data_IF_570675846410
#
_entry.id   IF_570675846410
#
_cell.length_a   1.000
_cell.length_b   1.000
_cell.length_c   1.000
_cell.angle_alpha   90.00
_cell.angle_beta   90.00
_cell.angle_gamma   90.00
#
_symmetry.space_group_name_H-M   'P 1'
#
loop_
_entity.id
_entity.type
_entity.pdbx_description
1 polymer ?
#
# COMPACT_ATOMS: atom_id res chain seq x y z
N UNK A 1 7.15 10.49 -4.45
CA UNK A 1 5.92 9.65 -4.73
C UNK A 1 5.77 8.41 -5.82
N UNK A 2 6.42 8.35 -7.37
CA UNK A 2 6.80 7.07 -7.85
C UNK A 2 7.19 6.06 -7.62
N UNK A 3 7.98 6.10 -6.35
CA UNK A 3 8.34 4.57 -6.04
C UNK A 3 8.02 3.79 -5.41
N UNK A 4 6.85 4.23 -4.52
CA UNK A 4 5.65 3.07 -4.21
C UNK A 4 4.69 2.44 -4.53
N UNK A 5 4.91 2.49 -6.06
CA UNK A 5 3.59 1.96 -7.02
C UNK A 5 4.46 0.93 -7.67
N UNK A 6 5.94 1.09 -7.66
CA UNK A 6 6.32 -0.36 -8.45
C UNK A 6 6.82 -1.67 -7.53
N UNK A 7 6.30 -1.45 -6.25
CA UNK A 7 5.99 -2.48 -5.02
C UNK A 7 4.65 -2.57 -4.99
N UNK A 8 3.78 -2.13 -5.17
CA UNK A 8 2.52 -3.10 -4.86
C UNK A 8 2.07 -4.16 -5.49
N UNK A 9 1.30 -5.09 -4.98
CA UNK A 9 0.78 -5.81 -5.15
C UNK A 9 0.08 -6.09 -6.37
N UNK A 10 -0.14 -5.45 -6.43
CA UNK A 10 -1.39 -5.12 -7.87
C UNK A 10 -0.70 -4.62 -8.55
N UNK A 11 0.49 -4.08 -8.85
CA UNK A 11 1.93 -4.03 -9.86
C UNK A 11 2.20 -4.70 -10.05
N UNK A 12 2.59 -6.07 -9.10
CA UNK A 12 3.17 -7.32 -9.72
C UNK A 12 2.40 -8.43 -10.60
N UNK A 13 1.47 -8.50 -9.63
CA UNK A 13 -0.02 -9.18 -10.57
C UNK A 13 -0.39 -8.65 -11.41
N UNK A 14 -0.17 -7.76 -11.59
CA UNK A 14 -1.02 -7.33 -13.13
C UNK A 14 0.34 -7.10 -13.96
N UNK A 15 1.51 -6.77 -13.77
CA UNK A 15 2.34 -6.68 -14.46
C UNK A 15 2.66 -8.37 -15.05
N UNK A 16 2.59 -9.85 -13.90
CA UNK A 16 3.25 -11.06 -14.16
C UNK A 16 2.00 -11.54 -15.22
N UNK A 17 0.81 -10.90 -14.75
CA UNK A 17 -0.67 -11.63 -15.50
C UNK A 17 -0.33 -11.21 -16.89
N UNK A 18 -0.31 -9.62 -17.82
CA UNK A 18 -0.07 -8.98 -18.60
C UNK A 18 1.10 -10.02 -19.18
N UNK A 19 2.33 -10.22 -18.51
CA UNK A 19 3.16 -10.83 -19.30
C UNK A 19 3.27 -12.15 -19.99
N UNK A 20 2.46 -12.87 -18.77
CA UNK A 20 2.16 -14.31 -18.98
C UNK A 20 0.88 -14.73 -20.01
N UNK A 21 -0.04 -13.37 -20.46
CA UNK A 21 -0.70 -13.31 -21.28
C UNK A 21 -0.36 -12.84 -22.61
N UNK A 22 0.48 -11.90 -22.88
CA UNK A 22 1.40 -11.83 -23.80
C UNK A 22 2.17 -12.63 -24.60
N UNK A 23 3.10 -13.13 -23.04
CA UNK A 23 3.78 -14.95 -23.86
C UNK A 23 2.78 -15.93 -24.83
N UNK A 24 1.54 -16.41 -24.27
CA UNK A 24 0.95 -17.04 -24.70
C UNK A 24 0.20 -16.63 -25.79
N UNK A 25 -0.24 -15.28 -26.58
CA UNK A 25 -0.29 -14.70 -27.63
C UNK A 25 0.88 -14.88 -28.71
N UNK A 26 2.26 -14.70 -27.62
CA UNK A 26 3.01 -14.99 -29.09
C UNK A 26 3.40 -16.24 -29.36
N UNK A 27 3.14 -17.24 -28.86
CA UNK A 27 3.23 -18.33 -28.93
C UNK A 27 2.13 -18.93 -29.76
N UNK A 28 1.01 -18.73 -29.78
CA UNK A 28 -0.18 -19.59 -30.23
C UNK A 28 -0.08 -18.26 -31.51
N UNK A 29 0.80 -16.94 -31.46
CA UNK A 29 0.87 -16.41 -32.81
C UNK A 29 1.74 -17.09 -33.61
N UNK A 30 2.47 -17.37 -33.16
CA UNK A 30 3.70 -18.20 -33.87
C UNK A 30 3.46 -19.45 -34.39
N UNK A 31 2.99 -20.48 -33.39
CA UNK A 31 2.17 -21.33 -33.95
C UNK A 31 1.46 -21.74 -35.27
N UNK A 32 -0.03 -20.72 -34.97
CA UNK A 32 -1.26 -20.14 -36.45
C UNK A 32 -0.14 -20.01 -37.14
N UNK A 33 0.94 -18.99 -37.97
CA UNK A 33 1.96 -18.64 -39.11
C UNK A 33 2.50 -20.07 -39.10
N UNK A 34 2.95 -21.01 -38.49
CA UNK A 34 3.82 -21.89 -39.17
C UNK A 34 3.03 -22.59 -39.81
N UNK A 35 1.62 -22.97 -38.53
CA UNK A 35 0.67 -23.82 -39.55
C UNK A 35 0.18 -23.39 -41.07
N UNK A 36 -0.13 -21.83 -40.84
CA UNK A 36 -0.48 -21.37 -42.60
C UNK A 36 0.47 -21.43 -43.34
N UNK A 37 1.50 -21.67 -42.90
CA UNK A 37 2.89 -21.54 -44.68
C UNK A 37 3.07 -23.09 -44.72
N UNK A 38 3.22 -24.13 -43.51
CA UNK A 38 2.92 -25.06 -43.85
C UNK A 38 1.73 -25.53 -44.94
N UNK A 39 0.65 -25.69 -44.59
CA UNK A 39 -0.26 -25.86 -45.66
C UNK A 39 -0.81 -25.03 -47.09
N UNK A 40 -0.31 -23.52 -47.29
CA UNK A 40 0.02 -23.06 -48.24
C UNK A 40 1.05 -23.35 -49.01
N UNK A 41 2.26 -24.18 -48.50
CA UNK A 41 3.36 -25.15 -49.58
C UNK A 41 2.92 -26.33 -49.67
N UNK A 42 2.29 -26.71 -49.05
CA UNK A 42 1.53 -28.23 -49.17
C UNK A 42 0.66 -28.14 -50.60
N UNK A 43 -0.89 -26.80 -50.19
CA UNK A 43 -1.27 -26.40 -51.41
C UNK A 43 -0.86 -26.33 -52.55
N UNK A 44 0.53 -25.28 -52.69
CA UNK A 44 0.41 -25.06 -53.96
C UNK A 44 1.75 -26.17 -54.48
N UNK A 45 1.70 -26.63 -53.71
CA UNK A 45 2.91 -27.92 -54.62
C UNK A 45 1.89 -28.99 -55.22
N UNK A 46 0.51 -29.56 -54.46
CA UNK A 46 -0.43 -30.22 -55.45
C UNK A 46 -0.91 -29.62 -56.42
N UNK A 47 -1.11 -27.83 -56.36
CA UNK A 47 -1.51 -27.24 -58.08
C UNK A 47 -0.91 -27.63 -59.15
N UNK A 48 1.00 -27.61 -58.89
CA UNK A 48 1.69 -27.66 -59.56
C UNK A 48 1.54 -28.98 -60.06
N UNK A 49 1.43 -30.27 -59.30
CA UNK A 49 1.10 -31.60 -60.10
C UNK A 49 0.08 -31.76 -60.45
N UNK A 50 -1.08 -31.35 -60.55
CA UNK A 50 -2.47 -30.85 -60.88
C UNK A 50 -2.52 -30.38 -62.18
N UNK A 51 -2.16 -29.57 -61.96
CA UNK A 51 -2.05 -28.05 -63.51
C UNK A 51 -1.04 -28.81 -64.38
N UNK A 52 -0.09 -29.39 -64.07
CA UNK A 52 1.00 -30.70 -64.84
C UNK A 52 0.17 -31.55 -65.26
N UNK A 53 -0.59 -32.25 -64.46
CA UNK A 53 -1.58 -33.66 -64.86
C UNK A 53 -2.48 -33.14 -66.27
N UNK A 54 -2.94 -31.87 -65.59
CA UNK A 54 -4.26 -31.85 -67.18
C UNK A 54 -3.52 -31.30 -68.22
N UNK A 55 -2.21 -30.11 -67.89
CA UNK A 55 -2.30 -29.51 -68.88
C UNK A 55 -1.07 -30.42 -69.92
N UNK A 56 -0.33 -31.82 -69.52
CA UNK A 56 -0.11 -32.77 -69.88
C UNK A 56 -1.38 -33.61 -71.44
N UNK A 57 -2.43 -33.58 -70.77
CA UNK A 57 -2.75 -34.57 -71.53
C UNK A 57 -3.95 -33.56 -72.47
N UNK A 58 -3.71 -32.30 -72.17
CA UNK A 58 -4.78 -31.33 -73.45
C UNK A 58 -3.03 -31.22 -74.78
N UNK A 59 -2.10 -30.76 -74.12
CA UNK A 59 -0.47 -30.62 -74.57
C UNK A 59 -0.28 -31.84 -76.15
N UNK A 60 -0.07 -33.41 -75.40
CA UNK A 60 -0.46 -34.48 -76.30
C UNK A 60 -1.48 -35.12 -77.24
N UNK A 61 -2.45 -34.16 -77.21
CA UNK A 61 -4.22 -34.32 -77.75
C UNK A 61 -4.01 -33.32 -78.79
N UNK A 62 -2.98 -31.72 -78.46
CA UNK A 62 -3.20 -30.60 -79.48
C UNK A 62 -1.52 -31.18 -80.06
N UNK A 63 -0.54 -31.74 -80.08
CA UNK A 63 0.44 -31.76 -80.76
C UNK A 63 -0.26 -33.41 -81.67
N UNK A 64 -0.63 -34.17 -81.40
CA UNK A 64 -0.81 -35.18 -82.30
C UNK A 64 -1.84 -34.42 -83.10
N UNK A 65 -2.82 -34.00 -83.07
CA UNK A 65 -3.79 -32.81 -83.93
C UNK A 65 -3.00 -32.09 -84.97
N UNK A 66 -2.24 -31.60 -84.61
CA UNK A 66 -1.42 -30.58 -85.88
C UNK A 66 0.21 -30.57 -85.76
N UNK A 67 0.73 -31.55 -86.35
CA UNK A 67 1.58 -32.42 -85.95
C UNK A 67 2.57 -31.42 -87.69
N UNK A 68 2.49 -30.43 -88.39
CA UNK A 68 2.72 -29.21 -89.43
C UNK A 68 3.71 -27.64 -88.53
N UNK A 69 4.74 -28.02 -89.22
CA UNK A 69 5.71 -26.97 -88.82
C UNK A 69 6.12 -26.66 -87.77
N UNK A 70 7.71 -26.62 -87.94
CA UNK A 70 8.62 -26.60 -86.54
C UNK A 70 8.94 -25.15 -86.14
N UNK A 71 7.60 -24.51 -85.55
CA UNK A 71 7.32 -23.48 -84.71
C UNK A 71 7.24 -23.28 -83.68
N UNK A 72 7.13 -22.74 -82.78
CA UNK A 72 7.45 -22.79 -81.23
C UNK A 72 5.70 -22.32 -80.75
N UNK A 73 4.43 -23.83 -80.32
CA UNK A 73 3.59 -23.53 -80.22
C UNK A 73 2.98 -22.44 -78.65
N UNK A 74 3.15 -21.20 -78.96
CA UNK A 74 2.57 -20.12 -77.72
C UNK A 74 0.81 -20.55 -77.56
N UNK A 75 0.19 -20.89 -76.54
CA UNK A 75 -0.99 -21.35 -76.09
C UNK A 75 -1.53 -20.23 -75.21
N UNK A 76 -2.24 -19.84 -75.28
CA UNK A 76 -2.76 -18.22 -74.96
C UNK A 76 -2.59 -18.05 -72.94
N UNK A 77 -2.91 -17.22 -72.69
CA UNK A 77 -2.51 -17.29 -70.59
C UNK A 77 -3.57 -18.42 -70.28
N UNK A 78 -3.19 -19.04 -69.19
CA UNK A 78 -4.02 -20.14 -68.63
C UNK A 78 -4.82 -19.10 -67.92
N UNK A 79 -6.08 -19.37 -68.91
CA UNK A 79 -7.55 -18.86 -67.88
C UNK A 79 -8.49 -20.28 -68.69
N UNK A 80 -8.76 -21.49 -67.96
CA UNK A 80 -9.03 -22.49 -68.72
C UNK A 80 -10.44 -22.20 -67.85
N UNK A 81 -11.39 -21.45 -69.23
CA UNK A 81 -12.96 -21.35 -69.03
C UNK A 81 -12.91 -22.26 -69.98
N UNK A 82 -12.62 -23.92 -69.16
CA UNK A 82 -13.55 -25.34 -69.97
C UNK A 82 -14.94 -25.09 -69.36
N UNK A 83 -15.77 -24.82 -69.75
CA UNK A 83 -17.04 -25.76 -69.35
C UNK A 83 -16.90 -27.02 -69.33
N UNK A 84 -16.26 -27.38 -68.26
CA UNK A 84 -16.63 -29.09 -68.20
C UNK A 84 -17.71 -29.20 -66.98
N UNK A 85 -18.54 -30.05 -67.88
CA UNK A 85 -20.17 -29.77 -67.38
C UNK A 85 -20.18 -30.31 -66.02
N UNK A 86 -21.03 -29.29 -65.20
CA UNK A 86 -21.68 -30.05 -64.22
C UNK A 86 -21.74 -30.91 -63.51
N UNK A 87 -20.40 -31.33 -62.33
CA UNK A 87 -20.59 -31.97 -61.44
C UNK A 87 -19.56 -32.31 -60.75
N UNK A 88 -18.32 -31.29 -60.29
CA UNK A 88 -17.71 -30.86 -59.79
C UNK A 88 -17.59 -29.91 -58.44
N UNK A 89 -17.73 -30.64 -57.08
CA UNK A 89 -17.26 -29.53 -56.25
C UNK A 89 -16.19 -29.57 -56.00
N UNK A 90 -15.52 -28.79 -56.42
CA UNK A 90 -14.52 -27.79 -56.25
C UNK A 90 -14.20 -26.50 -55.48
N UNK A 91 -13.28 -26.47 -54.40
CA UNK A 91 -13.69 -25.37 -53.71
C UNK A 91 -13.09 -23.94 -54.49
N UNK A 92 -13.89 -23.47 -54.29
CA UNK A 92 -13.55 -21.91 -55.24
C UNK A 92 -12.26 -21.11 -54.59
N UNK A 93 -11.97 -21.67 -53.65
CA UNK A 93 -10.16 -21.00 -53.10
C UNK A 93 -9.46 -20.88 -53.68
N UNK A 94 -9.32 -22.29 -55.27
CA UNK A 94 -8.35 -22.76 -56.12
C UNK A 94 -8.22 -22.20 -57.26
N UNK A 95 -9.49 -21.28 -57.82
CA UNK A 95 -8.99 -20.69 -58.91
C UNK A 95 -7.95 -19.68 -59.19
N UNK A 96 -7.67 -18.90 -58.33
CA UNK A 96 -6.72 -17.90 -58.39
C UNK A 96 -5.29 -18.68 -58.14
N UNK A 97 -5.17 -19.83 -58.23
CA UNK A 97 -3.90 -20.39 -58.45
C UNK A 97 -3.05 -21.04 -60.25
N UNK A 98 -4.52 -20.68 -60.56
CA UNK A 98 -4.24 -21.27 -62.37
C UNK A 98 -4.19 -20.26 -63.19
N UNK A 99 -4.42 -19.03 -62.79
CA UNK A 99 -4.20 -17.20 -63.59
C UNK A 99 -3.14 -17.42 -63.54
N UNK A 100 -2.07 -17.63 -62.63
CA UNK A 100 -0.43 -17.40 -62.82
C UNK A 100 0.89 -18.45 -63.11
N UNK A 101 -0.11 -19.93 -63.23
CA UNK A 101 0.64 -20.52 -63.44
C UNK A 101 1.36 -20.23 -65.31
N UNK A 102 2.84 -20.77 -65.38
CA UNK A 102 3.23 -20.78 -66.44
C UNK A 102 4.09 -21.95 -67.06
N UNK A 103 3.85 -22.27 -68.25
CA UNK A 103 3.76 -23.87 -68.75
C UNK A 103 4.80 -23.73 -69.88
N UNK A 104 6.03 -24.64 -69.87
CA UNK A 104 6.48 -25.21 -70.93
C UNK A 104 7.03 -26.40 -70.93
N UNK A 105 7.02 -26.94 -72.78
CA UNK A 105 7.35 -28.22 -73.16
C UNK A 105 8.46 -28.44 -73.73
N UNK A 106 9.13 -29.37 -73.11
CA UNK A 106 10.87 -29.30 -73.94
C UNK A 106 11.11 -30.51 -74.36
N UNK A 107 11.57 -30.85 -75.49
CA UNK A 107 12.62 -31.90 -75.83
C UNK A 107 13.39 -32.73 -74.82
N UNK A 108 14.10 -33.49 -75.30
CA UNK A 108 15.36 -34.22 -74.25
C UNK A 108 16.76 -33.53 -74.56
N UNK A 109 16.61 -32.79 -75.90
CA UNK A 109 17.97 -31.76 -76.08
C UNK A 109 17.81 -30.64 -75.24
N UNK A 110 16.77 -30.36 -74.45
CA UNK A 110 16.33 -28.95 -73.82
C UNK A 110 15.59 -27.94 -74.54
N UNK A 111 14.97 -27.97 -75.95
CA UNK A 111 14.61 -26.71 -76.70
C UNK A 111 12.85 -26.94 -76.74
N UNK A 112 12.60 -25.47 -76.26
CA UNK A 112 11.07 -25.48 -75.99
C UNK A 112 10.37 -25.60 -77.44
N UNK A 113 9.44 -26.72 -77.07
CA UNK A 113 8.79 -26.84 -78.34
C UNK A 113 7.54 -25.94 -77.56
N UNK A 114 6.84 -25.97 -76.83
CA UNK A 114 5.73 -25.43 -76.68
C UNK A 114 5.79 -24.68 -75.14
N UNK A 115 5.43 -23.27 -75.12
CA UNK A 115 5.00 -22.42 -74.21
C UNK A 115 3.76 -21.73 -73.51
N UNK A 116 3.19 -21.13 -72.27
CA UNK A 116 2.44 -20.39 -72.57
C UNK A 116 2.98 -19.11 -72.51
N UNK A 117 1.66 -18.74 -72.99
CA UNK A 117 2.09 -16.67 -73.15
C UNK A 117 2.48 -15.96 -72.12
N UNK A 118 2.50 -16.32 -71.13
CA UNK A 118 3.22 -15.73 -69.58
C UNK A 118 4.52 -16.20 -69.33
N UNK A 119 4.89 -17.69 -70.23
CA UNK A 119 6.32 -18.22 -69.74
C UNK A 119 7.24 -16.90 -70.40
N UNK A 120 8.41 -17.18 -69.92
CA UNK A 120 9.51 -16.72 -70.51
C UNK A 120 9.96 -17.62 -72.39
N UNK A 121 10.61 -16.72 -73.14
CA UNK A 121 11.10 -17.29 -74.52
C UNK A 121 12.58 -18.24 -74.19
N UNK A 122 12.77 -17.83 -73.18
CA UNK A 122 14.37 -18.85 -72.42
C UNK A 122 13.87 -19.90 -71.78
N UNK A 123 14.06 -21.13 -71.71
CA UNK A 123 14.03 -22.16 -71.09
C UNK A 123 14.04 -21.95 -69.77
N UNK A 124 13.62 -22.75 -68.76
CA UNK A 124 13.47 -22.21 -67.40
C UNK A 124 15.32 -22.87 -66.86
N UNK A 125 15.82 -21.87 -66.42
CA UNK A 125 17.52 -22.20 -65.46
C UNK A 125 16.88 -23.55 -64.32
N UNK A 126 16.31 -24.51 -64.63
CA UNK A 126 16.00 -25.87 -64.15
C UNK A 126 16.21 -27.16 -64.74
N UNK A 127 17.11 -28.07 -64.28
CA UNK A 127 17.12 -29.52 -64.52
C UNK A 127 15.91 -30.05 -64.81
N UNK A 128 16.00 -30.62 -66.12
CA UNK A 128 15.30 -31.77 -66.77
C UNK A 128 15.29 -32.83 -66.39
N UNK A 129 14.77 -33.11 -64.99
CA UNK A 129 14.75 -34.12 -63.93
C UNK A 129 13.16 -33.99 -63.40
N UNK A 130 12.58 -35.30 -63.58
CA UNK A 130 10.99 -35.83 -62.68
C UNK A 130 10.95 -35.34 -61.39
N UNK A 131 9.91 -34.11 -60.88
CA UNK A 131 9.98 -33.68 -59.59
C UNK A 131 9.89 -32.07 -59.31
N UNK A 132 10.33 -31.78 -57.98
CA UNK A 132 10.37 -30.03 -57.92
C UNK A 132 11.68 -29.50 -57.67
N UNK A 133 11.64 -28.38 -58.72
CA UNK A 133 13.21 -27.59 -58.57
C UNK A 133 12.83 -26.15 -58.09
N UNK A 134 13.59 -25.42 -57.34
CA UNK A 134 13.32 -24.08 -57.30
C UNK A 134 14.48 -22.81 -58.19
N UNK A 135 13.74 -22.44 -59.32
CA UNK A 135 14.04 -21.75 -59.58
C UNK A 135 14.61 -20.71 -59.35
N UNK A 136 15.39 -19.36 -59.68
CA UNK A 136 15.48 -17.61 -59.26
C UNK A 136 14.33 -17.07 -58.44
N UNK A 137 13.32 -17.21 -59.54
CA UNK A 137 12.12 -16.67 -59.57
C UNK A 137 10.65 -17.63 -59.53
N UNK A 138 11.04 -18.60 -59.48
CA UNK A 138 9.88 -19.29 -59.65
C UNK A 138 10.29 -20.55 -59.46
N UNK A 139 8.93 -21.61 -58.66
CA UNK A 139 9.06 -23.05 -58.72
C UNK A 139 8.83 -23.25 -59.36
N UNK A 140 9.29 -24.85 -60.12
CA UNK A 140 8.92 -25.27 -61.12
C UNK A 140 8.78 -27.04 -60.69
N UNK A 141 7.60 -27.60 -61.14
CA UNK A 141 7.32 -28.93 -61.22
C UNK A 141 7.58 -29.67 -62.68
N UNK A 142 8.49 -30.70 -62.96
CA UNK A 142 8.86 -31.25 -64.40
C UNK A 142 8.26 -32.40 -64.29
N UNK A 143 7.31 -33.08 -65.24
CA UNK A 143 6.91 -34.54 -65.35
C UNK A 143 7.00 -34.13 -66.68
N UNK A 144 7.51 -35.97 -67.16
CA UNK A 144 7.52 -37.00 -68.20
C UNK A 144 6.27 -37.05 -68.76
N UNK A 145 6.09 -36.87 -70.34
CA UNK A 145 5.06 -36.83 -71.23
C UNK A 145 5.66 -37.47 -72.58
N UNK A 146 4.54 -38.01 -73.27
CA UNK A 146 4.49 -39.12 -74.57
C UNK A 146 5.45 -40.06 -73.88
N UNK A 147 6.18 -40.96 -75.10
CA UNK A 147 6.43 -42.08 -74.87
C UNK A 147 8.11 -42.15 -74.10
N UNK A 148 8.17 -41.02 -73.62
CA UNK A 148 9.49 -41.08 -72.04
C UNK A 148 10.21 -40.02 -72.51
N UNK A 149 9.87 -39.40 -73.97
CA UNK A 149 11.20 -38.56 -74.39
C UNK A 149 10.70 -36.52 -74.80
N UNK A 150 9.93 -36.24 -74.08
CA UNK A 150 9.37 -34.98 -73.60
C UNK A 150 8.60 -34.38 -72.05
N UNK A 151 9.54 -33.54 -71.53
CA UNK A 151 9.59 -32.82 -70.33
C UNK A 151 8.15 -31.40 -69.94
N UNK A 152 7.46 -31.85 -69.48
CA UNK A 152 6.14 -30.51 -69.17
C UNK A 152 6.77 -30.35 -67.83
N UNK A 153 6.99 -28.84 -67.65
CA UNK A 153 6.98 -28.11 -66.97
C UNK A 153 6.35 -26.85 -66.80
N UNK A 154 5.93 -27.20 -65.34
CA UNK A 154 5.02 -26.00 -64.94
C UNK A 154 5.20 -24.85 -63.47
N UNK A 155 5.38 -24.13 -63.93
CA UNK A 155 6.06 -22.95 -62.70
C UNK A 155 4.90 -21.77 -62.47
N UNK A 156 5.50 -21.91 -61.14
CA UNK A 156 4.63 -20.48 -60.05
C UNK A 156 5.44 -19.41 -59.75
N UNK A 157 5.13 -17.82 -60.16
CA UNK A 157 6.13 -16.88 -60.00
C UNK A 157 6.14 -16.99 -58.02
N UNK A 158 7.32 -16.74 -57.66
CA UNK A 158 7.53 -16.30 -56.30
C UNK A 158 7.19 -14.80 -55.25
N UNK A 159 6.65 -14.20 -56.23
CA UNK A 159 6.45 -13.01 -56.32
C UNK A 159 4.76 -12.73 -55.72
N UNK A 160 3.99 -13.38 -56.81
CA UNK A 160 2.19 -13.81 -56.23
C UNK A 160 2.36 -14.30 -55.04
N UNK A 161 3.40 -15.51 -54.80
CA UNK A 161 3.22 -16.04 -53.31
C UNK A 161 3.23 -15.56 -52.49
N UNK A 162 4.29 -14.11 -52.34
CA UNK A 162 4.69 -13.82 -51.05
C UNK A 162 3.61 -12.57 -50.93
N UNK A 163 2.96 -12.07 -51.44
CA UNK A 163 1.54 -11.53 -51.37
C UNK A 163 0.72 -11.80 -50.89
N UNK A 164 0.22 -13.11 -51.53
CA UNK A 164 -1.06 -13.87 -50.77
C UNK A 164 -0.79 -14.11 -49.38
N UNK A 165 0.62 -14.74 -48.93
CA UNK A 165 0.91 -14.59 -47.81
C UNK A 165 1.19 -13.42 -46.52
N UNK A 166 1.51 -12.42 -47.59
CA UNK A 166 1.46 -11.16 -46.21
C UNK A 166 0.09 -10.88 -46.15
N UNK A 167 -0.95 -10.80 -46.92
CA UNK A 167 -2.22 -10.98 -46.78
C UNK A 167 -2.92 -11.28 -46.00
N UNK A 168 -2.65 -13.01 -46.36
CA UNK A 168 -3.27 -14.19 -45.38
C UNK A 168 -2.99 -13.58 -43.49
N UNK A 169 -1.52 -13.38 -44.08
CA UNK A 169 -0.99 -13.16 -41.91
C UNK A 169 -1.70 -12.30 -41.88
N UNK A 170 -1.69 -10.73 -42.46
CA UNK A 170 -2.15 -9.82 -42.17
C UNK A 170 -4.06 -9.66 -41.62
N UNK A 171 -4.44 -10.47 -42.51
CA UNK A 171 -6.33 -10.55 -42.17
C UNK A 171 -5.99 -11.60 -40.81
N UNK A 172 -5.06 -12.24 -40.17
CA UNK A 172 -5.24 -13.64 -39.83
C UNK A 172 -4.38 -12.68 -38.24
N UNK A 173 -3.89 -11.78 -38.65
CA UNK A 173 -2.84 -11.33 -37.00
C UNK A 173 -3.98 -9.87 -37.16
N UNK A 174 -4.94 -9.51 -37.34
CA UNK A 174 -5.85 -7.95 -37.55
C UNK A 174 -6.68 -8.10 -36.36
N UNK A 175 -6.95 -9.03 -36.17
CA UNK A 175 -8.35 -9.12 -34.48
C UNK A 175 -7.56 -9.62 -33.36
N UNK A 176 -6.11 -9.52 -33.01
CA UNK A 176 -5.23 -10.07 -32.44
C UNK A 176 -4.90 -8.45 -31.95
N UNK A 177 -4.82 -7.68 -32.61
CA UNK A 177 -4.17 -5.80 -32.43
C UNK A 177 -5.39 -5.55 -31.73
N UNK A 178 -6.72 -6.14 -32.04
CA UNK A 178 -7.74 -5.55 -31.09
C UNK A 178 -7.71 -5.97 -30.01
N UNK A 179 -7.60 -7.67 -29.73
CA UNK A 179 -7.77 -8.34 -28.67
C UNK A 179 -6.86 -8.24 -27.49
N UNK A 180 -5.82 -8.31 -27.78
CA UNK A 180 -4.58 -7.73 -27.12
C UNK A 180 -4.68 -6.33 -25.78
N UNK A 181 -5.29 -5.55 -26.26
CA UNK A 181 -5.14 -4.24 -25.46
C UNK A 181 -6.47 -4.37 -24.52
N UNK A 182 -7.62 -4.88 -25.20
CA UNK A 182 -8.67 -5.31 -24.35
C UNK A 182 -9.05 -6.75 -23.60
N UNK A 183 -8.14 -7.83 -23.32
CA UNK A 183 -7.16 -8.39 -22.43
C UNK A 183 -6.60 -7.64 -21.09
N UNK A 184 -5.67 -6.57 -21.32
CA UNK A 184 -5.02 -6.21 -20.87
C UNK A 184 -5.62 -5.31 -19.32
N UNK A 185 -7.05 -4.57 -20.52
CA UNK A 185 -7.50 -3.76 -20.05
C UNK A 185 -8.41 -4.20 -19.25
N UNK A 186 -8.71 -5.03 -19.44
CA UNK A 186 -9.85 -6.42 -18.46
C UNK A 186 -9.31 -6.97 -17.47
N UNK A 187 -7.80 -7.32 -17.27
CA UNK A 187 -6.92 -7.59 -16.64
C UNK A 187 -6.68 -6.63 -15.66
N UNK A 188 -6.17 -5.37 -15.64
CA UNK A 188 -6.13 -4.22 -15.28
C UNK A 188 -7.03 -4.20 -14.25
N UNK A 189 -8.35 -4.04 -15.13
CA UNK A 189 -9.59 -3.43 -14.33
C UNK A 189 -10.17 -4.81 -13.23
N UNK A 190 -9.81 -6.11 -13.75
CA UNK A 190 -10.57 -7.05 -12.59
C UNK A 190 -9.57 -6.77 -11.54
N UNK A 191 -8.11 -6.66 -11.46
CA UNK A 191 -7.09 -6.78 -10.43
C UNK A 191 -7.24 -5.46 -9.40
N UNK A 192 -7.57 -4.40 -10.51
CA UNK A 192 -7.62 -3.30 -9.76
C UNK A 192 -9.41 -3.05 -9.01
N UNK A 193 -10.02 -3.71 -9.09
CA UNK A 193 -11.64 -3.74 -8.47
C UNK A 193 -11.31 -5.00 -7.41
N UNK A 194 -10.39 -6.11 -7.13
CA UNK A 194 -10.32 -7.10 -6.37
C UNK A 194 -9.37 -6.86 -5.06
N UNK A 195 -8.61 -5.79 -5.65
CA UNK A 195 -7.93 -5.46 -4.37
C UNK A 195 -7.98 -4.08 -3.81
N UNK A 196 -9.09 -3.43 -4.57
CA UNK A 196 -9.73 -1.95 -3.68
C UNK A 196 -10.15 -2.45 -2.26
N UNK A 197 -10.75 -3.43 -1.88
CA UNK A 197 -10.81 -3.54 -0.36
C UNK A 197 -9.72 -3.75 0.42
N UNK A 198 -8.56 -3.78 0.28
CA UNK A 198 -7.47 -4.39 0.69
C UNK A 198 -6.91 -2.89 1.20
N UNK A 199 -7.43 -1.79 0.24
CA UNK A 199 -6.88 -0.40 0.63
C UNK A 199 -7.72 0.29 1.66
N UNK A 200 -9.29 -0.24 1.17
CA UNK A 200 -9.91 0.21 2.35
C UNK A 200 -9.54 0.41 3.56
N UNK A 201 -9.70 -1.32 4.03
CA UNK A 201 -9.13 -1.57 5.46
C UNK A 201 -8.11 -0.94 5.61
N UNK A 202 -7.03 -0.78 4.89
CA UNK A 202 -5.84 -0.37 5.42
C UNK A 202 -5.64 0.85 5.29
N UNK A 203 -6.49 1.96 4.86
CA UNK A 203 -6.73 3.59 4.68
C UNK A 203 -7.36 3.65 6.16
N UNK A 204 -8.50 2.40 6.70
CA UNK A 204 -9.08 2.48 7.65
C UNK A 204 -8.23 2.40 9.41
N UNK A 205 -7.25 1.56 9.23
CA UNK A 205 -6.41 1.21 10.29
C UNK A 205 -5.40 2.54 10.02
N UNK A 206 -4.92 2.73 8.87
CA UNK A 206 -4.27 3.86 9.40
C UNK A 206 -4.65 5.53 10.02
N UNK A 207 -5.95 5.58 9.45
CA UNK A 207 -6.94 6.44 9.60
C UNK A 207 -7.14 6.70 11.48
N UNK A 208 -7.44 5.27 11.86
CA UNK A 208 -7.88 5.39 13.27
C UNK A 208 -6.69 5.50 14.42
N UNK A 209 -5.73 6.44 14.23
CA UNK A 209 -4.63 6.59 15.04
C UNK A 209 -4.38 5.75 16.21
N UNK A 210 -3.52 6.02 17.11
CA UNK A 210 -3.36 5.49 18.79
C UNK A 210 -4.10 4.93 19.49
N UNK A 211 -5.36 5.62 19.11
CA UNK A 211 -6.65 5.56 20.37
C UNK A 211 -7.51 4.68 19.95
N UNK A 212 -8.43 4.91 18.82
CA UNK A 212 -9.28 4.28 18.31
C UNK A 212 -9.57 2.79 18.06
N UNK A 213 -9.67 2.12 18.83
CA UNK A 213 -9.99 0.70 18.64
C UNK A 213 -11.62 -0.05 18.35
N UNK A 214 -12.07 0.71 17.75
CA UNK A 214 -13.62 0.99 17.79
C UNK A 214 -13.88 -0.31 16.71
N UNK A 215 -14.56 -1.43 16.13
CA UNK A 215 -14.44 -2.60 15.58
C UNK A 215 -14.58 -1.85 13.93
N UNK A 216 -13.98 -2.18 13.01
CA UNK A 216 -14.25 -2.25 11.76
C UNK A 216 -15.50 -2.99 11.09
N UNK A 217 -16.14 -1.66 10.61
CA UNK A 217 -17.61 -2.16 10.09
C UNK A 217 -17.08 -2.59 8.01
N UNK A 218 -17.43 -3.81 8.15
CA UNK A 218 -16.92 -4.03 6.68
C UNK A 218 -17.89 -5.15 6.37
N UNK A 219 -18.63 -5.09 5.67
CA UNK A 219 -19.10 -5.99 4.64
C UNK A 219 -18.79 -7.01 3.66
N UNK A 220 -17.20 -6.84 3.03
CA UNK A 220 -17.47 -7.37 1.59
C UNK A 220 -17.46 -8.72 1.37
N UNK A 221 -17.52 -8.53 -0.09
CA UNK A 221 -18.10 -10.43 -0.84
C UNK A 221 -16.82 -11.29 -0.70
N UNK A 222 -15.64 -10.76 -0.41
CA UNK A 222 -14.46 -11.50 -0.43
C UNK A 222 -14.24 -12.44 1.13
N UNK A 223 -14.51 -13.61 1.22
CA UNK A 223 -13.93 -14.08 2.13
C UNK A 223 -12.40 -14.17 2.73
N UNK A 224 -11.75 -13.63 2.24
CA UNK A 224 -10.36 -13.77 2.73
C UNK A 224 -10.05 -12.22 3.15
N UNK A 225 -11.12 -11.35 2.99
CA UNK A 225 -10.96 -10.03 4.14
C UNK A 225 -11.42 -10.26 4.83
N UNK A 226 -12.64 -10.19 4.97
CA UNK A 226 -13.49 -10.55 6.04
C UNK A 226 -12.63 -11.29 7.27
N UNK A 227 -11.83 -12.49 6.97
CA UNK A 227 -11.22 -12.95 7.72
C UNK A 227 -9.61 -12.38 8.30
N UNK A 228 -9.43 -11.66 7.54
CA UNK A 228 -8.32 -10.59 7.86
C UNK A 228 -8.60 -9.24 9.20
N UNK A 229 -10.21 -8.88 8.78
CA UNK A 229 -10.66 -7.60 9.55
C UNK A 229 -11.45 -8.33 10.41
N UNK A 230 -12.24 -9.75 10.87
CA UNK A 230 -12.18 -10.32 11.65
C UNK A 230 -10.97 -10.81 12.68
N UNK A 231 -9.70 -10.66 12.04
CA UNK A 231 -8.94 -11.12 13.31
C UNK A 231 -8.10 -10.16 13.62
N UNK A 232 -8.29 -8.76 12.74
CA UNK A 232 -7.69 -7.29 13.74
C UNK A 232 -8.72 -6.92 14.42
N UNK A 233 -9.84 -7.15 14.57
CA UNK A 233 -11.13 -6.73 15.12
C UNK A 233 -10.91 -7.41 16.39
N UNK A 234 -10.57 -8.80 16.32
CA UNK A 234 -10.52 -9.80 17.49
C UNK A 234 -9.03 -9.18 18.43
N UNK A 235 -7.98 -9.00 18.03
CA UNK A 235 -6.81 -7.98 18.58
C UNK A 235 -7.56 -6.94 19.26
N UNK A 236 -7.76 -5.91 18.42
CA UNK A 236 -8.53 -4.70 18.81
C UNK A 236 -9.09 -5.08 20.13
N UNK A 237 -10.01 -5.94 20.37
CA UNK A 237 -11.09 -5.86 21.48
C UNK A 237 -10.21 -7.04 22.32
N UNK A 238 -9.23 -7.47 22.35
CA UNK A 238 -8.34 -8.14 23.67
C UNK A 238 -7.48 -6.95 24.17
N UNK A 239 -6.88 -6.05 23.42
CA UNK A 239 -5.90 -4.55 23.91
C UNK A 239 -6.96 -4.32 24.79
N UNK A 240 -8.36 -3.71 23.76
CA UNK A 240 -8.87 -2.85 24.86
C UNK A 240 -9.69 -3.44 26.12
N UNK A 241 -10.02 -4.87 25.92
CA UNK A 241 -10.17 -5.74 27.20
C UNK A 241 -8.76 -5.57 28.45
N UNK A 242 -7.33 -5.79 27.32
CA UNK A 242 -6.53 -5.64 28.36
C UNK A 242 -6.57 -4.17 28.92
N UNK A 243 -6.48 -3.17 28.49
CA UNK A 243 -6.02 -1.58 28.87
C UNK A 243 -7.08 -1.56 29.96
N UNK A 244 -8.37 -2.28 30.03
CA UNK A 244 -9.39 -1.48 30.81
C UNK A 244 -9.40 -2.68 31.84
N UNK A 245 -8.75 -3.70 32.01
CA UNK A 245 -8.31 -4.28 33.25
C UNK A 245 -6.89 -3.68 34.02
N UNK A 246 -6.53 -3.07 33.17
CA UNK A 246 -4.81 -2.09 33.63
C UNK A 246 -6.06 -0.42 34.58
N UNK A 247 -6.79 -0.25 34.04
CA UNK A 247 -7.38 0.82 34.22
C UNK A 247 -8.39 0.68 35.50
N UNK A 248 -8.81 -0.18 35.81
CA UNK A 248 -9.85 -0.88 36.70
C UNK A 248 -8.91 -1.66 37.79
N UNK A 249 -7.68 -2.04 37.57
CA UNK A 249 -6.53 -2.20 38.71
C UNK A 249 -6.34 -1.10 39.31
N UNK A 250 -6.02 0.16 38.63
CA UNK A 250 -5.16 0.90 39.10
C UNK A 250 -6.40 1.88 39.79
N UNK A 251 -7.60 1.93 39.61
CA UNK A 251 -8.83 2.32 40.29
C UNK A 251 -9.16 1.74 41.95
N UNK A 252 -9.05 0.42 41.76
CA UNK A 252 -9.52 0.02 42.93
C UNK A 252 -8.57 -0.39 43.58
N UNK A 253 -6.96 -0.82 43.26
CA UNK A 253 -5.56 -0.16 44.27
C UNK A 253 -5.68 0.69 45.00
N UNK A 254 -6.65 2.30 44.49
CA UNK A 254 -6.38 3.19 45.31
C UNK A 254 -6.89 3.03 46.36
N UNK A 255 -8.57 2.67 46.62
CA UNK A 255 -9.32 2.42 48.09
C UNK A 255 -8.76 1.50 48.50
N UNK A 256 -8.64 -0.03 48.03
CA UNK A 256 -7.39 -1.17 48.89
C UNK A 256 -6.43 -0.53 49.70
N UNK A 257 -5.31 0.70 48.82
CA UNK A 257 -4.11 0.51 50.01
C UNK A 257 -4.75 2.10 50.86
N UNK A 258 -5.67 3.25 50.74
CA UNK A 258 -5.82 3.88 51.58
C UNK A 258 -6.46 3.37 52.77
N UNK A 259 -7.45 2.54 52.87
CA UNK A 259 -8.18 2.02 53.70
C UNK A 259 -7.23 1.42 54.80
N UNK A 260 -5.94 0.44 54.81
CA UNK A 260 -5.30 0.07 55.74
C UNK A 260 -4.39 0.79 56.04
N UNK A 261 -4.15 1.84 55.22
CA UNK A 261 -2.92 3.02 55.69
C UNK A 261 -3.76 3.91 56.39
N UNK A 262 -4.93 4.33 56.26
CA UNK A 262 -5.87 5.33 57.08
C UNK A 262 -6.04 4.51 58.92
N UNK A 263 -6.08 3.13 58.94
CA UNK A 263 -6.04 2.47 59.91
C UNK A 263 -5.14 2.34 60.89
N UNK A 264 -3.99 1.99 59.88
CA UNK A 264 -2.76 2.21 60.93
C UNK A 264 -2.81 3.56 61.69
N UNK A 265 -2.56 4.83 60.67
CA UNK A 265 -2.73 6.17 60.89
C UNK A 265 -3.49 6.68 62.48
N UNK A 266 -4.38 6.14 62.31
CA UNK A 266 -5.62 6.41 63.66
C UNK A 266 -5.38 5.73 64.74
N UNK A 267 -4.68 4.60 64.05
CA UNK A 267 -4.05 3.67 65.67
C UNK A 267 -2.66 4.21 66.25
N UNK A 268 -1.96 4.46 65.28
CA UNK A 268 -0.48 5.09 65.79
C UNK A 268 -0.86 6.65 66.42
N UNK A 269 -2.09 7.35 65.91
CA UNK A 269 -2.27 8.80 66.37
C UNK A 269 -3.20 8.60 68.02
N UNK A 270 -3.53 7.52 67.87
CA UNK A 270 -4.65 6.99 68.86
C UNK A 270 -3.47 6.48 70.30
N UNK A 271 -2.31 5.95 70.01
CA UNK A 271 -0.76 5.41 70.65
C UNK A 271 -0.08 6.66 71.24
N UNK A 272 -0.17 7.53 69.71
CA UNK A 272 0.43 8.71 70.59
C UNK A 272 -0.11 10.08 71.38
N UNK A 273 -1.47 10.12 71.49
CA UNK A 273 -2.19 10.50 72.49
C UNK A 273 -2.21 9.51 73.68
N UNK A 274 -2.43 8.61 73.52
CA UNK A 274 -1.79 7.59 74.99
C UNK A 274 -0.90 7.68 75.97
N UNK A 275 0.33 8.06 75.49
CA UNK A 275 1.58 7.72 75.66
C UNK A 275 1.81 8.79 76.33
N UNK A 276 2.55 9.31 77.34
CA UNK A 276 3.04 10.28 78.11
C UNK A 276 3.80 11.02 77.43
N UNK A 277 3.90 12.25 78.15
CA UNK A 277 5.11 13.02 77.03
C UNK A 277 6.39 12.79 78.26
N UNK A 278 7.35 12.52 76.95
CA UNK A 278 8.87 12.37 77.44
C UNK A 278 9.10 11.34 77.63
N UNK A 279 8.37 10.03 76.90
CA UNK A 279 8.52 8.17 76.46
C UNK A 279 9.00 8.34 75.83
N UNK A 280 9.83 7.67 75.65
CA UNK A 280 10.77 7.25 73.93
C UNK A 280 9.52 6.50 73.32
N UNK A 281 8.58 5.68 73.64
CA UNK A 281 7.60 5.20 72.62
C UNK A 281 7.05 6.35 72.09
N UNK A 282 6.83 7.48 72.63
CA UNK A 282 5.69 8.37 72.07
C UNK A 282 6.88 9.21 71.47
N UNK A 283 8.32 9.07 71.25
CA UNK A 283 8.91 9.48 70.09
C UNK A 283 8.93 8.77 68.79
N UNK A 284 8.95 7.81 69.23
CA UNK A 284 8.72 6.42 67.96
C UNK A 284 7.35 6.48 67.45
N UNK A 285 6.42 6.60 67.70
CA UNK A 285 5.07 6.69 67.72
C UNK A 285 4.86 8.06 66.79
N UNK A 286 5.39 9.26 67.38
CA UNK A 286 5.34 10.33 66.41
C UNK A 286 6.19 10.03 64.78
N UNK A 287 7.61 9.31 64.86
CA UNK A 287 8.03 9.17 63.73
C UNK A 287 7.07 8.01 63.21
N UNK A 288 7.04 7.36 63.66
CA UNK A 288 5.87 6.64 62.39
C UNK A 288 4.48 7.13 61.93
N UNK A 289 3.80 7.74 62.92
CA UNK A 289 3.01 8.85 62.13
C UNK A 289 3.21 9.73 61.15
N UNK A 290 4.86 10.24 61.10
CA UNK A 290 5.11 11.29 60.35
C UNK A 290 5.55 9.88 58.73
N UNK A 291 5.76 8.47 59.31
CA UNK A 291 6.50 7.65 58.23
C UNK A 291 5.06 7.42 57.42
N UNK A 292 3.56 7.69 58.01
CA UNK A 292 2.73 6.63 57.65
C UNK A 292 1.95 7.91 56.64
N UNK A 293 1.89 9.23 57.38
CA UNK A 293 1.07 10.15 56.50
C UNK A 293 2.17 10.38 54.96
N UNK A 294 3.72 10.58 55.14
CA UNK A 294 4.75 10.09 53.70
C UNK A 294 3.78 8.92 53.24
N UNK A 295 3.68 7.74 53.67
CA UNK A 295 3.48 6.50 52.91
C UNK A 295 1.91 7.41 52.13
N UNK A 296 1.05 7.44 52.63
CA UNK A 296 -0.57 7.74 52.30
C UNK A 296 -0.04 8.72 51.35
N UNK A 297 0.59 9.84 51.65
CA UNK A 297 1.00 10.49 49.81
C UNK A 297 1.47 9.84 48.89
N UNK A 298 2.77 9.54 49.15
CA UNK A 298 3.05 9.03 48.16
C UNK A 298 2.17 7.48 47.19
N UNK A 299 1.70 6.53 48.12
CA UNK A 299 0.36 6.23 47.57
C UNK A 299 -0.33 7.31 46.62
N UNK A 300 -0.94 7.90 47.10
CA UNK A 300 -1.65 8.85 46.47
C UNK A 300 -1.39 9.20 45.06
N UNK A 301 -0.06 9.77 45.25
CA UNK A 301 0.96 9.79 43.71
C UNK A 301 1.06 9.17 43.19
N UNK A 302 1.32 7.85 43.33
CA UNK A 302 1.52 7.00 42.68
C UNK A 302 0.40 6.76 41.78
N UNK A 303 -0.73 6.49 42.82
CA UNK A 303 -2.57 6.22 42.05
C UNK A 303 -3.06 7.11 41.02
N UNK A 304 -2.30 8.67 41.64
CA UNK A 304 -2.40 9.34 40.51
C UNK A 304 -2.19 9.57 38.92
N UNK A 305 -0.49 9.58 39.22
CA UNK A 305 0.30 9.32 38.08
C UNK A 305 -0.34 7.85 37.20
N UNK A 306 -0.29 6.24 37.67
CA UNK A 306 -1.35 5.71 37.14
C UNK A 306 -2.68 6.16 36.71
N UNK A 307 -2.96 6.44 36.72
CA UNK A 307 -4.51 7.06 36.82
C UNK A 307 -4.00 7.70 35.62
N UNK A 308 -2.90 8.77 35.35
CA UNK A 308 -2.50 9.71 34.33
C UNK A 308 -2.12 8.94 33.21
N UNK A 309 -0.97 7.99 33.38
CA UNK A 309 -0.98 7.47 32.43
C UNK A 309 -1.67 6.29 31.48
N UNK A 310 -2.95 5.79 32.71
CA UNK A 310 -3.70 4.83 31.74
C UNK A 310 -4.43 5.53 30.82
N UNK A 311 -4.78 5.06 29.40
CA UNK A 311 -5.34 5.86 27.37
C UNK A 311 -6.73 5.95 28.44
N UNK A 312 -7.30 7.06 28.86
CA UNK A 312 -8.54 7.38 29.11
C UNK A 312 -8.93 8.08 30.38
N UNK A 313 -7.98 7.90 31.81
CA UNK A 313 -7.90 8.17 32.88
C UNK A 313 -8.13 9.66 33.17
N UNK A 314 -7.55 10.63 32.07
CA UNK A 314 -7.70 11.87 31.54
C UNK A 314 -7.85 12.22 30.78
N UNK A 315 -8.72 11.52 29.17
CA UNK A 315 -8.93 12.32 28.11
C UNK A 315 -9.78 13.58 28.01
N UNK A 316 -9.53 14.10 27.04
CA UNK A 316 -10.50 15.82 26.65
C UNK A 316 -11.67 15.16 26.96
N UNK A 317 -12.32 16.23 27.16
CA UNK A 317 -14.06 16.25 27.62
C UNK A 317 -14.76 16.41 26.30
N UNK A 318 -14.24 16.95 25.44
CA UNK A 318 -15.08 17.34 24.47
C UNK A 318 -15.39 18.41 23.68
N UNK A 319 -15.63 19.03 24.52
CA UNK A 319 -15.78 20.59 24.69
C UNK A 319 -14.49 21.64 25.90
N UNK A 320 -14.80 22.63 25.54
CA UNK A 320 -13.66 24.11 26.57
C UNK A 320 -14.57 23.93 27.95
N UNK A 321 -14.29 23.57 28.94
CA UNK A 321 -14.36 23.98 30.78
C UNK A 321 -13.96 25.26 30.73
N UNK A 322 -14.72 25.74 31.60
CA UNK A 322 -14.21 27.11 32.79
C UNK A 322 -13.41 26.68 33.82
N UNK A 323 -11.86 27.04 33.27
CA UNK A 323 -11.40 26.55 34.50
C UNK A 323 -10.88 27.45 35.61
N UNK A 324 -11.08 28.71 35.76
CA UNK A 324 -10.75 29.90 36.36
C UNK A 324 -11.17 29.42 37.45
N UNK A 325 -13.05 29.00 38.28
CA UNK A 325 -13.24 28.61 39.27
C UNK A 325 -12.35 27.48 40.37
N UNK A 326 -11.89 26.45 39.45
CA UNK A 326 -11.43 25.58 39.76
C UNK A 326 -10.02 25.78 40.21
N UNK A 327 -8.84 26.83 39.34
CA UNK A 327 -7.98 27.48 39.75
C UNK A 327 -7.71 28.13 41.06
N UNK A 328 -8.72 29.11 41.52
CA UNK A 328 -9.12 29.55 42.46
C UNK A 328 -9.00 28.46 44.00
N UNK A 329 -10.41 27.46 43.91
CA UNK A 329 -9.89 26.51 44.69
C UNK A 329 -9.02 26.29 45.28
N UNK A 330 -8.20 25.70 44.29
CA UNK A 330 -7.12 25.47 44.63
C UNK A 330 -5.93 25.88 45.20
N UNK A 331 -6.19 27.34 44.67
CA UNK A 331 -5.57 28.59 45.61
C UNK A 331 -5.83 28.33 46.95
N UNK A 332 -6.75 28.84 47.41
CA UNK A 332 -7.14 28.85 48.39
C UNK A 332 -7.45 27.93 49.44
N UNK A 333 -7.75 26.56 48.86
CA UNK A 333 -7.54 25.36 49.95
C UNK A 333 -5.56 25.14 50.14
N UNK A 334 -4.45 25.58 49.12
CA UNK A 334 -3.20 25.84 49.73
C UNK A 334 -2.84 26.75 50.60
N UNK A 335 -3.52 27.78 50.03
CA UNK A 335 -3.55 28.96 51.53
C UNK A 335 -3.90 28.25 52.93
N UNK A 336 -5.23 27.51 53.19
CA UNK A 336 -5.87 27.27 54.19
C UNK A 336 -4.64 26.27 54.58
N UNK A 337 -4.41 25.41 54.04
CA UNK A 337 -3.74 24.10 54.51
C UNK A 337 -2.13 24.72 54.85
N UNK A 338 -2.29 25.89 55.44
CA UNK A 338 -0.92 26.55 56.06
C UNK A 338 0.40 26.12 56.04
N UNK A 339 1.35 25.58 54.71
CA UNK A 339 2.23 24.99 54.26
C UNK A 339 3.11 26.23 54.82
N UNK A 340 4.02 26.40 56.03
CA UNK A 340 4.71 27.40 56.56
C UNK A 340 5.42 28.59 55.83
N UNK A 341 5.08 29.60 56.02
CA UNK A 341 5.93 30.29 55.03
C UNK A 341 5.63 31.08 53.65
N UNK A 342 4.26 30.12 52.49
CA UNK A 342 4.00 30.24 51.57
C UNK A 342 3.36 31.66 51.58
N UNK A 343 3.78 32.37 50.52
CA UNK A 343 3.43 33.38 49.81
C UNK A 343 3.17 33.55 48.51
N UNK A 344 1.87 33.25 47.93
CA UNK A 344 1.63 32.96 47.09
C UNK A 344 0.79 34.16 46.08
N UNK A 345 1.60 35.01 45.30
CA UNK A 345 0.58 36.17 44.64
C UNK A 345 0.19 35.36 43.26
N UNK A 346 -1.05 35.96 43.14
CA UNK A 346 -1.93 35.35 41.87
C UNK A 346 -2.75 36.49 41.14
N UNK A 347 -2.18 36.18 39.76
CA UNK A 347 -3.02 37.69 38.79
C UNK A 347 -3.92 37.11 38.48
N UNK A 348 -5.32 37.62 38.81
CA UNK A 348 -6.49 37.07 38.22
C UNK A 348 -7.01 37.70 36.89
N UNK A 349 -6.36 38.48 36.39
CA UNK A 349 -7.05 39.84 35.41
C UNK A 349 -7.63 38.78 34.04
N UNK A 350 -6.80 37.56 33.66
CA UNK A 350 -7.12 36.60 33.06
C UNK A 350 -8.14 35.09 33.18
N UNK A 351 -8.61 35.50 34.43
CA UNK A 351 -8.90 33.69 34.93
C UNK A 351 -10.54 33.91 34.56
N UNK A 352 -11.47 34.28 33.85
CA UNK A 352 -12.60 34.57 33.73
C UNK A 352 -12.73 33.97 32.17
N UNK A 353 -11.41 34.28 31.24
CA UNK A 353 -11.29 34.02 29.95
C UNK A 353 -10.62 32.30 30.24
N UNK A 354 -9.85 31.57 31.17
CA UNK A 354 -9.49 30.30 31.03
C UNK A 354 -10.12 29.11 30.62
N UNK A 355 -10.15 28.87 29.43
CA UNK A 355 -10.70 27.57 29.45
C UNK A 355 -9.98 26.52 28.32
N UNK A 356 -10.19 25.11 28.38
CA UNK A 356 -9.61 24.21 27.46
C UNK A 356 -10.30 22.95 27.89
N UNK A 357 -9.98 22.22 26.71
CA UNK A 357 -10.45 20.57 26.69
C UNK A 357 -9.49 19.95 27.72
N UNK A 358 -10.12 19.77 28.99
CA UNK A 358 -9.67 19.24 30.28
C UNK A 358 -10.80 19.01 31.52
N UNK A 359 -10.28 17.57 31.69
CA UNK A 359 -11.24 17.54 33.15
C UNK A 359 -11.08 18.39 34.52
N UNK A 360 -11.92 18.80 34.93
CA UNK A 360 -11.75 19.93 36.04
C UNK A 360 -10.85 18.67 37.36
N UNK A 361 -10.98 17.72 37.17
CA UNK A 361 -10.10 16.76 38.73
C UNK A 361 -8.64 16.59 37.90
N UNK A 362 -8.50 16.90 36.76
CA UNK A 362 -7.36 16.59 35.94
C UNK A 362 -6.49 17.83 36.02
N UNK A 363 -7.41 18.91 35.60
CA UNK A 363 -7.08 20.13 35.94
C UNK A 363 -6.06 21.01 37.55
N UNK A 364 -7.49 20.12 38.33
CA UNK A 364 -6.99 20.84 40.11
C UNK A 364 -5.83 19.54 40.11
N UNK A 365 -5.52 18.46 39.89
CA UNK A 365 -4.36 17.85 40.03
C UNK A 365 -2.97 18.20 39.31
N UNK A 366 -2.99 18.79 38.22
CA UNK A 366 -2.25 19.38 37.98
C UNK A 366 -1.74 21.06 38.18
N UNK A 367 -2.53 21.65 38.57
CA UNK A 367 -2.15 22.67 39.38
C UNK A 367 -2.02 22.74 40.73
N UNK A 368 -2.23 21.65 41.45
CA UNK A 368 -1.76 21.55 43.36
C UNK A 368 -0.68 20.86 42.82
N UNK A 369 -0.15 19.86 41.99
CA UNK A 369 1.16 19.41 42.00
C UNK A 369 2.36 20.68 41.23
N UNK A 370 1.43 21.66 40.46
CA UNK A 370 2.63 22.70 40.22
C UNK A 370 2.89 23.35 41.21
N UNK A 371 1.60 24.17 41.90
CA UNK A 371 2.27 24.91 43.16
C UNK A 371 2.77 24.44 44.67
N UNK A 372 2.28 23.16 44.63
CA UNK A 372 2.75 22.60 45.80
C UNK A 372 4.65 21.87 45.47
N UNK A 373 5.12 22.21 44.02
CA UNK A 373 6.41 22.00 44.09
C UNK A 373 7.19 23.22 44.12
N UNK A 374 6.50 24.52 43.32
CA UNK A 374 7.58 25.80 43.50
C UNK A 374 6.95 26.15 44.86
N UNK A 375 5.94 26.18 45.83
CA UNK A 375 6.42 26.31 47.36
C UNK A 375 7.12 25.36 48.15
N UNK A 376 7.65 24.72 47.44
CA UNK A 376 8.57 23.47 48.32
C UNK A 376 9.44 23.78 47.54
N UNK A 377 10.42 24.43 46.59
CA UNK A 377 11.07 24.58 46.16
C UNK A 377 11.62 25.92 45.97
N UNK A 378 10.66 27.12 46.10
CA UNK A 378 11.23 28.44 46.12
C UNK A 378 11.82 29.08 47.22
N UNK A 379 12.97 30.02 47.20
CA UNK A 379 13.59 30.72 48.06
C UNK A 379 12.64 31.34 49.04
N UNK A 380 12.94 31.75 50.30
CA UNK A 380 11.83 32.45 51.45
C UNK A 380 12.00 33.66 51.04
N UNK A 381 12.36 34.42 50.02
CA UNK A 381 12.44 35.83 49.58
C UNK A 381 11.25 36.44 48.55
N UNK A 382 10.93 35.43 47.69
CA UNK A 382 9.72 35.99 46.76
C UNK A 382 8.73 34.91 46.85
N UNK A 383 7.81 35.50 46.46
CA UNK A 383 6.38 34.57 46.72
C UNK A 383 6.38 33.90 45.06
N UNK A 384 5.53 32.32 45.25
CA UNK A 384 5.08 31.80 44.58
C UNK A 384 4.13 32.56 43.18
N UNK A 385 4.32 32.92 41.85
CA UNK A 385 3.80 33.77 41.45
C UNK A 385 2.87 33.01 40.56
N UNK A 386 1.43 32.93 40.37
CA UNK A 386 0.75 32.16 39.41
C UNK A 386 0.17 33.61 38.57
N UNK A 387 0.40 33.11 37.13
CA UNK A 387 -0.11 33.62 36.03
C UNK A 387 -1.07 33.18 35.21
N UNK A 388 -1.73 34.16 34.38
CA UNK A 388 -2.65 33.20 33.46
C UNK A 388 -2.60 34.18 32.23
N UNK A 389 -1.70 33.67 30.79
CA UNK A 389 -1.26 34.47 29.82
C UNK A 389 -2.10 33.77 28.93
N UNK A 390 -2.53 34.49 27.22
CA UNK A 390 -3.32 34.64 26.45
C UNK A 390 -4.44 33.55 26.56
N UNK A 391 -5.68 33.34 27.70
CA UNK A 391 -6.53 33.07 28.40
C UNK A 391 -6.25 31.31 28.15
N UNK A 392 -5.00 30.62 27.99
CA UNK A 392 -4.41 29.17 28.20
C UNK A 392 -3.39 28.92 28.23
N UNK A 393 -2.56 30.02 28.66
CA UNK A 393 -1.54 29.65 29.01
C UNK A 393 -1.24 30.12 31.02
N UNK A 394 -0.75 28.70 31.20
CA UNK A 394 -0.92 29.14 33.39
C UNK A 394 1.04 28.92 33.27
N UNK A 395 0.99 30.18 34.43
CA UNK A 395 2.57 30.38 34.53
C UNK A 395 2.58 30.30 36.04
N UNK A 396 3.29 28.88 36.56
CA UNK A 396 3.63 28.58 37.71
C UNK A 396 4.90 29.07 38.25
N UNK A 397 5.54 29.91 39.19
CA UNK A 397 7.06 30.35 38.62
C UNK A 397 6.84 30.52 40.45
N UNK A 398 8.53 30.14 40.62
CA UNK A 398 9.06 31.00 42.04
C UNK A 398 10.36 31.33 42.15
N UNK A 399 10.80 32.14 43.02
CA UNK A 399 12.42 31.96 43.10
C UNK A 399 13.49 31.06 43.50
N UNK A 400 14.17 30.99 43.66
CA UNK A 400 15.27 30.08 43.80
C UNK A 400 16.52 29.20 43.11
N UNK A 401 17.42 28.56 43.48
CA UNK A 401 19.12 28.25 42.43
C UNK A 401 18.17 27.69 41.15
N UNK A 402 18.76 27.94 40.35
CA UNK A 402 18.75 27.75 39.15
C UNK A 402 18.93 26.36 38.66
N UNK A 403 18.54 25.56 38.07
CA UNK A 403 18.34 24.06 37.40
C UNK A 403 18.94 23.92 36.71
N UNK A 404 20.22 23.67 36.51
CA UNK A 404 21.00 22.80 35.17
C UNK A 404 20.19 22.21 33.69
N UNK A 405 20.64 22.74 32.84
CA UNK A 405 19.21 22.13 31.38
C UNK A 405 19.36 20.60 31.66
N UNK A 406 20.63 19.88 31.62
CA UNK A 406 20.37 18.29 31.82
C UNK A 406 19.86 18.25 33.11
N UNK A 407 19.24 18.45 34.12
CA UNK A 407 18.88 17.86 35.39
C UNK A 407 17.38 18.51 34.63
N UNK A 408 16.94 19.48 34.28
CA UNK A 408 15.37 20.50 33.77
C UNK A 408 14.88 19.42 32.70
N UNK A 409 14.94 18.31 31.68
CA UNK A 409 15.26 17.61 31.16
C UNK A 409 14.88 16.25 31.67
N UNK A 410 14.89 16.16 33.03
CA UNK A 410 15.19 14.78 33.48
C UNK A 410 14.04 15.00 34.56
N UNK A 411 13.33 15.96 34.93
CA UNK A 411 12.52 16.70 36.27
C UNK A 411 11.23 16.09 36.13
N UNK A 412 10.75 15.96 34.59
CA UNK A 412 9.36 15.25 34.45
C UNK A 412 9.47 13.51 34.51
N UNK A 413 10.95 12.35 34.74
CA UNK A 413 10.76 11.61 34.78
C UNK A 413 10.79 10.79 36.28
N UNK A 414 9.82 9.33 36.56
CA UNK A 414 9.62 9.60 37.78
C UNK A 414 10.34 9.29 38.43
N UNK A 415 10.54 9.38 39.99
CA UNK A 415 11.41 9.30 40.96
C UNK A 415 12.45 10.36 41.00
N UNK A 416 12.37 11.61 40.22
CA UNK A 416 13.98 11.87 40.08
C UNK A 416 13.69 13.45 40.81
N UNK A 417 14.95 13.74 41.12
CA UNK A 417 14.76 15.02 41.98
C UNK A 417 16.29 15.75 41.41
N UNK A 418 15.98 17.05 41.41
CA UNK A 418 17.26 18.06 40.95
C UNK A 418 18.43 18.01 42.39
N UNK A 419 17.50 18.01 43.72
CA UNK A 419 18.58 18.05 45.03
C UNK A 419 17.95 17.31 46.11
N UNK A 420 18.54 16.72 47.08
CA UNK A 420 18.54 16.38 47.96
C UNK A 420 17.86 16.88 49.01
N UNK A 421 17.61 17.82 49.14
CA UNK A 421 17.24 18.72 50.24
C UNK A 421 15.56 18.75 50.91
N UNK A 422 14.77 18.25 49.91
CA UNK A 422 13.32 18.83 50.22
C UNK A 422 12.78 17.41 50.00
N UNK A 423 11.97 16.99 50.98
CA UNK A 423 10.99 15.99 51.35
C UNK A 423 9.58 16.00 50.30
N UNK A 424 9.80 15.23 48.68
CA UNK A 424 9.05 14.92 48.15
C UNK A 424 9.32 14.01 46.94
N UNK A 425 7.98 12.56 46.52
CA UNK A 425 8.19 11.89 46.12
C UNK A 425 8.70 11.79 44.73
N UNK A 426 9.23 13.04 43.75
CA UNK A 426 9.67 12.99 42.58
C UNK A 426 8.65 12.80 41.68
N UNK A 427 7.12 12.88 41.68
CA UNK A 427 5.86 12.37 40.86
C UNK A 427 5.06 13.09 40.63
N UNK A 428 5.57 15.03 41.18
CA UNK A 428 4.78 15.54 40.71
C UNK A 428 4.77 16.08 39.40
N UNK A 429 5.74 16.68 38.87
CA UNK A 429 5.84 16.98 37.58
C UNK A 429 6.12 15.80 36.33
N UNK A 430 6.02 14.73 36.69
CA UNK A 430 5.96 13.20 36.27
C UNK A 430 3.82 13.18 36.06
N UNK A 431 3.27 13.37 36.94
CA UNK A 431 1.78 13.48 36.67
C UNK A 431 1.38 14.50 35.99
N UNK A 432 1.95 15.65 36.08
CA UNK A 432 1.74 17.00 35.05
C UNK A 432 1.88 16.42 33.62
N UNK A 433 2.98 15.98 33.60
CA UNK A 433 3.35 15.55 32.08
C UNK A 433 2.42 14.58 31.16
N UNK A 434 2.03 13.53 32.46
CA UNK A 434 1.07 12.67 31.77
C UNK A 434 -0.13 13.14 31.34
N UNK A 435 -0.57 14.01 32.22
CA UNK A 435 -2.29 14.52 32.14
C UNK A 435 -2.05 15.14 30.60
N UNK A 436 -0.18 16.31 30.83
CA UNK A 436 -0.79 17.27 29.69
C UNK A 436 -0.59 16.48 28.50
N UNK A 437 0.31 15.26 28.32
CA UNK A 437 0.16 14.23 27.02
C UNK A 437 -1.16 13.89 26.60
N UNK A 438 -2.03 13.28 27.47
CA UNK A 438 -3.19 12.62 27.34
C UNK A 438 -4.17 14.03 26.82
N UNK A 439 -4.42 14.99 27.61
CA UNK A 439 -4.67 15.98 27.27
C UNK A 439 -4.35 16.61 26.17
N UNK A 440 -3.55 16.82 25.20
CA UNK A 440 -2.96 17.37 24.05
C UNK A 440 -2.06 18.59 24.90
N UNK A 441 -2.33 18.79 26.24
CA UNK A 441 -1.35 20.15 26.42
C UNK A 441 -0.10 20.04 26.47
N UNK A 442 0.73 21.48 26.07
CA UNK A 442 2.23 21.05 26.25
C UNK A 442 2.73 21.65 27.89
N UNK A 443 3.28 20.86 28.22
CA UNK A 443 4.27 21.49 29.74
C UNK A 443 5.73 21.82 29.14
N UNK A 444 5.88 23.03 29.64
CA UNK A 444 7.39 23.57 29.53
C UNK A 444 7.84 24.21 30.99
N UNK A 445 9.44 23.74 30.81
CA UNK A 445 9.96 23.72 31.87
C UNK A 445 11.52 25.05 31.67
N UNK A 446 11.13 25.75 32.45
CA UNK A 446 12.38 26.84 32.73
C UNK A 446 13.29 27.14 33.95
N UNK A 447 14.34 27.13 33.28
CA UNK A 447 15.48 27.30 35.03
C UNK A 447 16.75 28.08 34.20
N UNK A 448 17.27 29.06 35.13
CA UNK A 448 16.59 30.17 35.57
C UNK A 448 14.77 30.68 34.69
N UNK A 449 14.15 31.57 35.42
CA UNK A 449 13.04 31.88 34.66
C UNK A 449 13.64 33.01 33.68
N UNK A 450 12.15 32.67 32.82
CA UNK A 450 12.62 33.89 31.64
C UNK A 450 12.68 35.36 32.17
N UNK A 451 13.64 36.39 32.08
CA UNK A 451 13.98 37.56 31.98
C UNK A 451 14.56 37.64 33.78
N UNK A 452 14.93 36.80 34.20
CA UNK A 452 15.79 36.54 35.73
C UNK A 452 16.78 35.84 35.45
N UNK A 453 17.55 35.89 36.59
CA UNK A 453 19.08 35.55 36.58
C UNK A 453 18.73 34.26 37.42
N UNK A 454 17.69 33.54 37.92
CA UNK A 454 17.31 32.54 39.46
C UNK A 454 15.75 32.08 38.76
N UNK A 455 15.63 31.12 39.57
CA UNK A 455 14.14 30.51 39.82
C UNK A 455 14.08 29.21 38.91
N UNK A 456 12.90 28.54 38.92
CA UNK A 456 12.13 27.97 37.85
C UNK A 456 10.59 28.41 37.77
N UNK A 457 10.03 28.29 36.66
CA UNK A 457 8.80 28.46 36.00
C UNK A 457 8.56 26.87 35.27
N UNK A 458 7.25 26.75 35.37
CA UNK A 458 6.20 25.80 34.94
C UNK A 458 5.50 26.37 34.08
N UNK A 459 5.68 26.58 32.56
CA UNK A 459 4.44 26.68 31.60
C UNK A 459 3.28 25.48 31.33
N UNK A 460 2.25 25.45 31.35
CA UNK A 460 1.06 24.43 31.23
C UNK A 460 0.49 25.31 29.91
N UNK A 461 0.62 24.92 28.42
CA UNK A 461 -0.08 25.31 27.87
C UNK A 461 -1.21 24.66 27.28
N UNK A 462 -2.57 24.97 27.83
CA UNK A 462 -3.60 24.19 27.33
C UNK A 462 -4.49 23.81 26.48
N UNK A 463 -4.40 22.75 25.53
CA UNK A 463 -5.44 22.25 24.46
C UNK A 463 -6.93 23.08 24.12
N UNK A 464 -7.27 23.84 23.32
CA UNK A 464 -8.61 24.20 22.92
C UNK A 464 -9.37 23.08 22.12
N UNK A 465 -10.59 23.02 22.11
CA UNK A 465 -10.95 22.09 21.58
C UNK A 465 -11.53 22.98 20.17
#
# INVERSE_FOLDING_TARGET
MKIRAQNSLQFILTKRLTVIVAVFWVIGAAFAAYTARHEMEEGADTALIETSRRASTLVIDYLENHQDEGEIVVLPEPGFDVELGDDSDYDEDFDDFDDFMQYQLRNADGEVLLRSQNAPETPFDTPLKPGFSNGDKVRVYTSVTGNGDMFMQVAEPTEHRNEAIIETVVSQFTPLIFLIPVTILAVVYSVTRALGPVRQVRNEIEARGEGNLTPIEQDDPIEEINTIVTAVNRLMGKLEAALSVERSFTANSAHELRTPIAVALAQTQRLVLELPEGHDSRKRAVQTEEALKRLSRLAEKLLQLARAESSGGFSPTGHNQDLGPTLNLVIEDLRRAGIDGADIRFDADNLATLSANIDLDAFAICMRNLIENALKYGGDEEPVEIRVVEDRILQVSNGGTPVSPAELSQLTTRFKRSSNKADGSGLGLAIVEAIARNTKSELKLYSPRPDHTDGFMAELRLHQS
#
